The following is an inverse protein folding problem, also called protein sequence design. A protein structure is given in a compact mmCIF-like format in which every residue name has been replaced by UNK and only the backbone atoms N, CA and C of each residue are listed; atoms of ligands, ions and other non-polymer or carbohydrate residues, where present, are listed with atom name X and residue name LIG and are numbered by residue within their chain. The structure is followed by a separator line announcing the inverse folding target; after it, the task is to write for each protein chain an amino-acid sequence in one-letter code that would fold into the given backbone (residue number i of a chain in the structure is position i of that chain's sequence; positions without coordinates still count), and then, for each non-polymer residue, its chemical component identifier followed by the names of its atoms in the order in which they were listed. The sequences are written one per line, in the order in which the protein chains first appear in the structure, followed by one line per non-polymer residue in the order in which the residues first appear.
data_IF_546844706050
#
_entry.id   IF_546844706050
#
_cell.length_a   1.000
_cell.length_b   1.000
_cell.length_c   1.000
_cell.angle_alpha   90.00
_cell.angle_beta   90.00
_cell.angle_gamma   90.00
#
_symmetry.space_group_name_H-M   'P 1'
#
loop_
_entity.id
_entity.type
_entity.pdbx_description
1 polymer ?
#
# COMPACT_ATOMS: atom_id res chain seq x y z
N UNK A 1 -5.32 -2.36 -3.83
CA UNK A 1 -5.35 -1.03 -3.45
C UNK A 1 -3.78 -0.90 -3.11
N UNK A 2 -3.24 -0.20 -3.83
CA UNK A 2 -1.86 0.15 -3.88
C UNK A 2 -1.97 1.66 -2.85
N UNK A 3 -1.51 1.58 -1.66
CA UNK A 3 -1.88 2.72 -0.36
C UNK A 3 -0.24 4.03 -0.89
N UNK A 4 -0.66 5.00 -1.12
CA UNK A 4 0.76 6.00 -1.52
C UNK A 4 1.38 5.21 -2.47
N UNK A 5 0.47 5.59 -3.75
CA UNK A 5 1.51 4.62 -5.65
C UNK A 5 2.74 5.41 -5.66
N UNK A 6 2.71 6.86 -5.06
CA UNK A 6 3.45 7.90 -6.38
C UNK A 6 3.51 7.53 -7.59
N UNK A 7 4.46 7.35 -8.35
CA UNK A 7 4.48 6.84 -9.46
C UNK A 7 3.33 5.78 -10.40
N UNK A 8 2.76 4.88 -9.46
CA UNK A 8 1.89 3.71 -9.76
C UNK A 8 2.37 2.53 -10.36
N UNK A 9 3.91 2.42 -10.41
CA UNK A 9 5.02 1.54 -10.27
C UNK A 9 4.18 0.03 -9.66
N UNK A 10 4.06 -0.06 -8.68
CA UNK A 10 3.45 -1.39 -7.87
C UNK A 10 2.07 -1.78 -8.14
N UNK A 11 1.05 -0.83 -8.72
CA UNK A 11 0.08 -1.00 -9.09
C UNK A 11 -0.03 -1.10 -10.41
N UNK A 12 0.53 -0.71 -11.18
CA UNK A 12 1.14 -1.05 -12.65
C UNK A 12 1.25 -2.23 -13.07
N UNK A 13 1.99 -2.85 -12.08
CA UNK A 13 3.42 -4.30 -12.20
C UNK A 13 2.18 -5.26 -11.93
N UNK A 14 1.43 -4.88 -11.22
CA UNK A 14 0.37 -6.28 -10.07
C UNK A 14 -0.64 -5.86 -11.58
N UNK A 15 -1.21 -5.10 -12.09
CA UNK A 15 -2.25 -4.97 -13.36
C UNK A 15 -1.59 -5.39 -14.46
N UNK A 16 -0.41 -5.50 -14.92
CA UNK A 16 0.16 -5.96 -15.91
C UNK A 16 -0.01 -7.74 -15.65
N UNK A 17 0.71 -8.41 -14.85
CA UNK A 17 0.79 -9.75 -14.79
C UNK A 17 -0.28 -10.45 -13.98
N UNK A 18 -2.02 -9.38 -13.44
CA UNK A 18 -3.16 -9.62 -13.10
C UNK A 18 -3.57 -8.97 -13.67
N UNK A 19 -4.52 -9.34 -15.30
CA UNK A 19 -4.89 -8.13 -15.92
C UNK A 19 -6.15 -8.43 -15.92
N UNK A 20 -7.36 -9.56 -15.14
CA UNK A 20 -7.98 -9.22 -14.42
C UNK A 20 -8.22 -8.66 -13.53
N UNK A 21 -7.05 -7.99 -12.61
CA UNK A 21 -7.51 -7.88 -11.02
C UNK A 21 -8.07 -6.39 -11.07
N UNK A 22 -8.97 -5.81 -10.43
CA UNK A 22 -9.00 -4.10 -10.31
C UNK A 22 -8.19 -3.93 -9.68
N UNK A 23 -7.48 -2.50 -10.06
CA UNK A 23 -6.41 -2.17 -9.48
C UNK A 23 -7.09 -0.94 -9.04
N UNK A 24 -6.80 -0.66 -7.96
CA UNK A 24 -7.15 1.11 -7.00
C UNK A 24 -6.28 1.31 -6.89
N UNK A 25 -5.05 2.67 -7.34
CA UNK A 25 -4.05 3.61 -6.44
C UNK A 25 -4.14 4.64 -5.66
N UNK A 26 -4.17 4.54 -4.89
CA UNK A 26 -4.05 6.15 -4.24
C UNK A 26 -2.76 6.78 -3.74
N UNK A 27 -2.97 8.19 -3.30
CA UNK A 27 -2.02 8.82 -2.78
C UNK A 27 -2.57 10.36 -2.27
N UNK A 28 -1.95 10.84 -1.57
CA UNK A 28 -2.25 12.09 -0.90
C UNK A 28 -1.74 13.92 -1.64
N UNK A 29 -1.05 13.22 -2.33
CA UNK A 29 -0.14 14.15 -3.76
C UNK A 29 -0.76 14.04 -5.12
N UNK A 30 -1.17 15.95 -5.40
CA UNK A 30 -1.94 15.68 -6.60
C UNK A 30 -0.69 15.20 -8.01
N UNK A 31 0.45 15.38 -7.44
CA UNK A 31 1.83 15.48 -8.71
C UNK A 31 2.10 13.61 -9.08
N UNK A 32 1.79 13.06 -7.91
CA UNK A 32 1.71 11.45 -7.84
C UNK A 32 0.41 10.89 -8.49
N UNK A 33 -0.86 11.52 -7.94
CA UNK A 33 -1.72 10.82 -9.17
C UNK A 33 -1.44 11.44 -10.48
N UNK A 34 -1.84 12.18 -10.95
CA UNK A 34 -0.97 12.40 -12.57
C UNK A 34 0.12 11.81 -12.96
N UNK A 35 1.22 11.36 -11.96
CA UNK A 35 2.03 10.54 -12.42
C UNK A 35 1.99 8.80 -12.52
N UNK A 36 0.91 8.82 -11.99
CA UNK A 36 -0.13 7.19 -11.61
C UNK A 36 -0.78 7.17 -12.99
N UNK A 37 -1.94 8.29 -13.17
CA UNK A 37 -2.39 8.32 -14.50
C UNK A 37 -1.86 7.98 -15.30
N UNK A 38 -0.62 8.81 -15.86
CA UNK A 38 0.42 8.49 -16.75
C UNK A 38 1.01 7.62 -17.21
N UNK A 39 2.17 6.41 -15.84
CA UNK A 39 2.34 5.43 -16.07
C UNK A 39 1.25 3.93 -16.31
N UNK A 40 -0.27 4.02 -15.58
CA UNK A 40 -1.27 3.87 -16.52
C UNK A 40 -1.47 3.73 -17.89
N UNK A 41 -1.20 4.89 -18.47
CA UNK A 41 -1.69 5.38 -19.87
C UNK A 41 -0.68 4.63 -21.09
N UNK A 42 1.00 4.80 -20.62
CA UNK A 42 2.09 5.02 -21.30
C UNK A 42 1.66 3.06 -21.30
N UNK A 43 1.45 2.52 -20.21
CA UNK A 43 1.53 1.09 -20.48
C UNK A 43 0.56 0.24 -21.15
N UNK A 44 -0.59 1.14 -21.40
CA UNK A 44 -1.67 0.70 -22.01
C UNK A 44 -2.83 -0.33 -20.92
N UNK A 45 -2.50 0.28 -19.95
CA UNK A 45 -3.53 -0.14 -18.38
C UNK A 45 -3.95 0.14 -18.20
N UNK A 46 -5.25 -0.23 -18.01
CA UNK A 46 -6.84 0.37 -16.64
C UNK A 46 -6.60 0.34 -15.64
N UNK A 47 -6.58 1.31 -14.73
CA UNK A 47 -6.76 1.03 -13.50
C UNK A 47 -7.32 2.57 -12.34
N UNK A 48 -8.27 2.76 -11.40
CA UNK A 48 -8.51 3.39 -10.79
C UNK A 48 -7.69 3.93 -9.60
N UNK A 49 -7.24 5.49 -9.70
CA UNK A 49 -6.56 6.43 -9.23
C UNK A 49 -6.80 7.40 -8.91
N UNK A 50 -7.32 7.25 -6.86
CA UNK A 50 -8.12 8.23 -6.23
C UNK A 50 -7.10 9.28 -5.30
N UNK A 51 -7.34 10.31 -5.34
CA UNK A 51 -6.64 11.01 -4.46
C UNK A 51 -7.17 11.01 -2.58
N UNK A 52 -6.51 10.28 -2.09
CA UNK A 52 -6.49 9.88 -0.19
C UNK A 52 -5.72 10.17 0.47
N UNK A 53 -5.96 10.50 1.70
CA UNK A 53 -5.08 10.27 2.67
C UNK A 53 -5.43 9.29 3.14
N UNK A 54 -4.30 7.72 2.70
CA UNK A 54 -4.27 6.63 3.48
C UNK A 54 -5.89 5.88 2.78
N UNK A 55 -6.62 6.02 3.96
CA UNK A 55 -8.09 5.13 3.59
C UNK A 55 -9.45 6.09 3.78
N UNK A 56 -8.84 7.92 3.99
CA UNK A 56 -9.89 8.48 4.02
C UNK A 56 -10.95 8.53 2.69
N UNK A 57 -10.85 8.51 1.42
CA UNK A 57 -11.88 8.58 -0.07
C UNK A 57 -11.59 7.18 -0.36
N UNK A 58 -11.57 6.48 0.36
CA UNK A 58 -11.57 4.49 -0.12
C UNK A 58 -12.79 3.68 0.35
N UNK A 59 -13.93 3.55 -0.31
CA UNK A 59 -14.86 2.81 0.59
C UNK A 59 -14.56 1.04 -0.12
N UNK A 60 -15.22 0.46 0.41
CA UNK A 60 -14.95 -1.10 0.14
C UNK A 60 -13.79 -2.22 1.10
N UNK A 61 -13.87 -3.13 0.54
CA UNK A 61 -12.53 -4.49 0.43
C UNK A 61 -11.98 -4.71 -0.44
N UNK A 62 -10.69 -4.88 -0.10
CA UNK A 62 -10.01 -5.15 -1.10
C UNK A 62 -9.32 -6.77 -0.96
N UNK A 63 -8.72 -7.76 -2.36
CA UNK A 63 -8.32 -8.90 -1.29
C UNK A 63 -6.78 -8.51 -1.09
N UNK A 64 -6.46 -7.38 -1.69
CA UNK A 64 -4.85 -7.30 -1.48
C UNK A 64 -4.89 -5.50 -1.09
N UNK A 65 -4.24 -5.27 -0.44
CA UNK A 65 -3.54 -4.00 0.17
C UNK A 65 -2.40 -3.94 0.46
N UNK A 66 -1.28 -2.72 -0.60
CA UNK A 66 0.47 -3.69 -0.71
C UNK A 66 0.14 -1.49 -0.69
N UNK A 67 1.33 -1.34 0.53
CA UNK A 67 1.97 -0.45 0.35
C UNK A 67 3.32 -0.16 0.58
N UNK A 68 3.98 0.70 -0.44
CA UNK A 68 5.67 1.23 0.51
C UNK A 68 5.43 2.49 0.40
N UNK A 69 5.60 2.71 1.82
CA UNK A 69 5.56 4.11 2.45
C UNK A 69 6.55 5.19 1.83
N UNK A 70 6.25 6.39 1.56
CA UNK A 70 7.27 7.13 1.71
C UNK A 70 7.78 8.21 2.85
N UNK A 71 9.38 7.74 2.93
CA UNK A 71 9.95 7.84 4.45
C UNK A 71 10.56 9.86 3.82
N UNK A 72 10.39 10.39 2.92
CA UNK A 72 10.84 11.59 2.48
C UNK A 72 10.56 13.01 2.95
N UNK A 73 8.85 12.98 3.56
CA UNK A 73 8.00 13.66 4.38
C UNK A 73 8.90 13.97 5.87
N UNK A 74 9.67 12.64 6.35
CA UNK A 74 9.67 13.13 7.40
C UNK A 74 9.18 11.65 8.23
N UNK A 75 9.92 11.24 9.64
CA UNK A 75 9.69 9.81 10.04
C UNK A 75 8.63 9.87 10.79
N UNK A 76 7.96 11.44 11.80
CA UNK A 76 6.98 11.09 11.96
C UNK A 76 5.83 11.17 11.48
N UNK A 77 5.81 12.12 10.19
CA UNK A 77 4.37 12.25 9.51
C UNK A 77 4.53 10.85 8.70
N UNK A 78 5.58 10.22 8.11
CA UNK A 78 5.43 8.26 7.66
C UNK A 78 5.24 7.39 8.59
N UNK A 79 5.71 7.48 9.76
CA UNK A 79 4.99 6.62 10.65
C UNK A 79 3.91 6.69 11.11
N UNK A 80 3.19 7.91 11.23
CA UNK A 80 1.63 8.28 11.23
C UNK A 80 0.19 7.07 10.13
N UNK A 81 1.06 7.50 8.98
CA UNK A 81 0.58 6.87 7.68
C UNK A 81 0.39 6.08 8.02
N UNK A 82 1.62 5.44 8.31
CA UNK A 82 1.75 3.43 8.15
C UNK A 82 0.64 2.96 9.46
N UNK A 83 0.98 3.97 10.68
CA UNK A 83 0.11 3.55 11.58
C UNK A 83 -1.41 3.09 11.40
N UNK A 84 -2.03 4.53 10.69
CA UNK A 84 -3.52 4.62 10.36
C UNK A 84 -3.71 3.61 9.05
N UNK A 85 -2.91 3.21 8.68
CA UNK A 85 -2.63 1.96 7.75
C UNK A 85 -2.72 0.72 8.39
N UNK A 86 -2.09 0.41 8.96
CA UNK A 86 -1.86 -0.94 9.51
C UNK A 86 -3.46 -0.76 10.62
N UNK A 87 -3.79 0.20 11.54
CA UNK A 87 -5.15 0.08 12.21
C UNK A 87 -6.59 -0.09 11.26
N UNK A 88 -6.68 0.51 10.38
CA UNK A 88 -7.93 0.65 9.93
C UNK A 88 -7.47 -0.33 8.29
N UNK A 89 -6.90 -1.21 8.16
CA UNK A 89 -6.24 -2.02 6.85
C UNK A 89 -7.53 -3.11 7.13
N UNK A 90 -8.12 -3.62 8.11
CA UNK A 90 -9.06 -4.68 8.64
C UNK A 90 -10.00 -4.90 8.46
N UNK A 91 -10.35 -3.34 8.38
CA UNK A 91 -11.78 -2.20 7.76
C UNK A 91 -12.28 -2.70 5.89
N UNK A 92 -10.63 -2.71 5.87
CA UNK A 92 -11.00 -2.43 4.08
C UNK A 92 -10.14 -3.91 3.43
N UNK A 93 -9.81 -4.99 4.28
CA UNK A 93 -9.86 -5.97 3.68
C UNK A 93 -11.16 -6.90 3.89
N UNK A 94 -10.90 -7.84 2.80
CA UNK A 94 -12.00 -8.91 2.57
C UNK A 94 -11.35 -9.75 3.55
N UNK A 95 -12.36 -11.13 3.76
CA UNK A 95 -11.91 -12.14 4.45
C UNK A 95 -10.53 -13.03 3.89
N UNK A 96 -9.64 -13.43 4.64
CA UNK A 96 -8.33 -14.14 4.25
C UNK A 96 -7.54 -12.86 3.55
N UNK A 97 -8.14 -11.54 3.40
CA UNK A 97 -7.08 -10.42 2.40
C UNK A 97 -5.75 -10.50 3.05
N UNK A 98 -4.98 -9.87 2.53
CA UNK A 98 -4.11 -9.36 2.81
C UNK A 98 -3.00 -8.25 2.62
N UNK A 99 -2.21 -7.91 3.74
CA UNK A 99 -1.97 -6.55 3.95
C UNK A 99 -0.43 -6.58 3.59
N UNK A 100 0.24 -5.95 2.71
CA UNK A 100 1.48 -6.33 2.25
C UNK A 100 2.20 -4.83 2.50
N UNK A 101 3.40 -4.48 3.88
CA UNK A 101 3.80 -3.52 3.51
C UNK A 101 5.28 -3.73 3.44
N UNK A 102 5.88 -2.84 2.28
CA UNK A 102 7.68 -2.82 2.27
C UNK A 102 8.01 -1.61 3.27
N UNK A 103 8.68 -1.88 4.08
CA UNK A 103 8.94 -1.13 5.08
C UNK A 103 10.73 -0.99 5.56
N UNK A 104 11.13 -0.19 5.89
CA UNK A 104 12.34 0.25 5.96
C UNK A 104 12.89 -0.79 7.72
N UNK A 105 13.94 -1.72 7.19
CA UNK A 105 14.16 -2.27 8.20
C UNK A 105 14.16 -2.17 9.94
N UNK A 106 14.38 -0.67 10.23
CA UNK A 106 14.69 -0.28 11.82
C UNK A 106 13.51 0.81 11.99
N UNK A 107 12.29 0.44 11.57
CA UNK A 107 11.43 1.06 12.20
C UNK A 107 10.67 -0.03 12.28
N UNK A 108 9.77 0.27 13.79
CA UNK A 108 8.91 -0.46 14.49
C UNK A 108 7.90 -0.92 14.08
N UNK A 109 7.49 -1.69 13.06
CA UNK A 109 6.16 -1.91 12.13
C UNK A 109 5.89 -3.28 12.98
N UNK A 110 6.89 -4.04 13.36
CA UNK A 110 6.43 -5.56 13.41
C UNK A 110 5.60 -5.66 14.74
N UNK A 111 6.27 -4.45 15.84
CA UNK A 111 5.12 -4.24 16.81
C UNK A 111 3.39 -3.91 16.92
N UNK A 112 3.52 -2.75 16.19
CA UNK A 112 2.26 -2.81 15.30
C UNK A 112 1.63 -3.32 14.20
N UNK A 113 1.90 -4.43 13.76
CA UNK A 113 1.62 -5.71 12.85
C UNK A 113 0.80 -6.61 13.51
N UNK A 114 1.71 -7.33 14.90
CA UNK A 114 1.33 -8.19 15.75
C UNK A 114 0.38 -7.27 16.98
N UNK A 115 -0.01 -6.05 17.38
CA UNK A 115 -1.15 -5.55 18.05
C UNK A 115 -2.25 -5.33 17.21
N UNK A 116 -2.55 -5.40 15.44
CA UNK A 116 -3.44 -5.61 15.31
C UNK A 116 -3.60 -6.84 14.58
N UNK A 117 -3.14 -7.59 13.96
CA UNK A 117 -3.00 -9.29 13.42
C UNK A 117 -2.91 -10.11 14.19
N UNK A 118 -2.11 -9.50 15.37
CA UNK A 118 -1.80 -10.72 16.16
C UNK A 118 -0.47 -11.64 15.53
N UNK A 119 -0.24 -11.64 14.41
CA UNK A 119 0.93 -12.45 14.13
C UNK A 119 1.00 -11.61 12.46
N UNK A 120 2.57 -11.75 11.99
CA UNK A 120 3.05 -11.41 10.87
C UNK A 120 4.04 -12.16 9.78
N UNK A 121 4.30 -12.18 8.46
CA UNK A 121 5.12 -13.05 8.05
C UNK A 121 6.48 -12.21 7.41
N UNK A 122 7.50 -12.60 7.19
CA UNK A 122 8.29 -11.90 6.47
C UNK A 122 8.94 -12.19 5.32
N UNK A 123 8.25 -11.54 4.12
CA UNK A 123 8.52 -12.36 3.01
C UNK A 123 9.46 -12.10 1.95
N UNK A 124 10.40 -11.02 2.34
CA UNK A 124 11.58 -10.82 1.36
C UNK A 124 12.47 -9.68 2.64
N UNK A 125 13.47 -9.82 2.95
CA UNK A 125 14.50 -9.05 3.21
C UNK A 125 15.90 -8.70 2.54
N UNK A 126 16.14 -7.43 2.85
CA UNK A 126 17.50 -7.07 2.79
C UNK A 126 18.35 -6.11 3.64
N UNK A 127 19.49 -5.89 3.67
CA UNK A 127 20.04 -4.85 4.99
C UNK A 127 19.40 -3.75 5.25
N UNK A 128 18.37 -3.14 4.62
CA UNK A 128 18.07 -1.87 4.13
C UNK A 128 16.05 -1.99 4.45
N UNK A 129 15.63 -3.17 3.91
CA UNK A 129 14.55 -3.68 3.77
C UNK A 129 13.52 -4.59 4.25
N UNK A 130 11.89 -4.58 4.74
CA UNK A 130 11.91 -5.79 4.64
C UNK A 130 10.26 -5.79 4.17
N UNK A 131 9.78 -6.78 3.91
CA UNK A 131 8.25 -6.83 2.94
C UNK A 131 7.47 -7.61 4.25
N UNK A 132 6.75 -7.42 4.61
CA UNK A 132 6.09 -7.69 5.82
C UNK A 132 4.05 -8.20 5.02
N UNK A 133 3.89 -9.45 5.34
CA UNK A 133 2.21 -9.59 5.21
C UNK A 133 1.93 -10.04 6.40
N UNK A 134 0.22 -9.41 6.24
CA UNK A 134 -0.74 -10.05 7.45
C UNK A 134 -1.86 -10.55 6.75
N UNK A 135 -2.77 -11.38 7.35
CA UNK A 135 -4.12 -11.93 6.94
C UNK A 135 -5.08 -11.48 7.45
N UNK A 136 -6.29 -10.89 6.99
CA UNK A 136 -7.11 -10.46 7.87
C UNK A 136 -7.92 -11.81 8.28
#
# INVERSE_FOLDING_TARGET
LDVGCGAGVIGSMIKKYHPKADVTMTDIHAMAIQSAHQTLAENQLEGNVIASDVFSHIEGKFDLIISNPPFHDGIDTAYRAVKELIQQAKWHLTADGELRIVANAFLPYPDLLAQHFGKFDVLAQTTKFKVYSVRN
#
